data_IF_448152666654
#
_entry.id   IF_448152666654
#
_cell.length_a   1.000
_cell.length_b   1.000
_cell.length_c   1.000
_cell.angle_alpha   90.00
_cell.angle_beta   90.00
_cell.angle_gamma   90.00
#
_symmetry.space_group_name_H-M   'P 1'
#
loop_
_entity.id
_entity.type
_entity.pdbx_description
1 polymer ?
#
# COMPACT_ATOMS: atom_id res chain seq x y z
N UNK A 1 -0.57 -21.57 17.29
CA UNK A 1 -0.39 -20.94 16.78
C UNK A 1 0.07 -19.51 16.64
N UNK A 2 1.14 -18.73 16.45
CA UNK A 2 1.48 -17.59 17.32
C UNK A 2 0.80 -16.59 16.16
N UNK A 3 0.42 -15.84 17.05
CA UNK A 3 -0.49 -14.11 16.95
C UNK A 3 0.65 -13.54 16.02
N UNK A 4 -0.09 -12.92 14.73
CA UNK A 4 1.03 -12.15 14.40
C UNK A 4 -0.34 -10.62 14.11
N UNK A 5 0.96 -9.47 14.63
CA UNK A 5 -0.24 -8.31 14.76
C UNK A 5 0.24 -7.87 12.84
N UNK A 6 -0.93 -7.44 12.81
CA UNK A 6 -0.82 -6.36 11.34
C UNK A 6 -0.85 -5.29 11.22
N UNK A 7 -0.26 -3.74 10.85
CA UNK A 7 -0.51 -2.78 10.75
C UNK A 7 -1.43 -2.46 9.72
N UNK A 8 -2.60 -1.62 9.87
CA UNK A 8 -3.73 -1.39 8.66
C UNK A 8 -3.90 0.57 8.90
N UNK A 9 -4.33 1.05 7.83
CA UNK A 9 -4.74 2.47 7.88
C UNK A 9 -5.88 2.14 6.98
N UNK A 10 -6.57 3.49 6.61
CA UNK A 10 -7.26 3.97 5.48
C UNK A 10 -6.66 5.15 4.92
N UNK A 11 -6.80 4.90 3.40
CA UNK A 11 -6.79 5.34 2.08
C UNK A 11 -8.06 6.55 1.43
N UNK A 12 -7.73 7.66 1.18
CA UNK A 12 -8.82 8.56 0.44
C UNK A 12 -8.07 8.52 -0.87
N UNK A 13 -8.54 7.93 -2.17
CA UNK A 13 -8.27 7.73 -3.07
C UNK A 13 -9.88 8.84 -4.02
N UNK A 14 -9.53 9.94 -4.29
CA UNK A 14 -10.89 10.37 -5.23
C UNK A 14 -12.25 10.21 -3.93
N UNK A 15 -13.13 9.60 -5.12
CA UNK A 15 -14.40 9.57 -3.89
C UNK A 15 -14.37 7.96 -2.85
N UNK A 16 -13.61 7.33 -2.97
CA UNK A 16 -13.46 6.09 -2.36
C UNK A 16 -12.70 6.37 -1.60
N UNK A 17 -12.74 5.15 -0.37
CA UNK A 17 -11.89 4.68 0.85
C UNK A 17 -11.39 3.44 0.82
N UNK A 18 -10.05 3.02 0.60
CA UNK A 18 -9.76 1.57 0.58
C UNK A 18 -8.95 1.66 2.22
N UNK A 19 -8.84 0.15 2.79
CA UNK A 19 -8.42 -0.49 3.38
C UNK A 19 -7.38 -0.95 3.15
N UNK A 20 -5.80 -0.29 3.74
CA UNK A 20 -4.54 -0.70 3.39
C UNK A 20 -3.80 -1.85 4.45
N UNK A 21 -3.85 -2.86 4.31
CA UNK A 21 -2.36 -3.57 5.13
C UNK A 21 -1.01 -3.96 4.85
N UNK A 22 -0.16 -3.33 5.90
CA UNK A 22 0.86 -3.40 5.90
C UNK A 22 1.85 -5.04 5.80
N UNK A 23 2.36 -5.72 5.08
CA UNK A 23 2.81 -6.72 5.07
C UNK A 23 4.49 -6.62 5.11
N UNK A 24 5.14 -6.48 6.22
CA UNK A 24 6.62 -6.39 6.31
C UNK A 24 7.26 -7.49 5.63
N UNK A 25 8.49 -7.13 5.05
CA UNK A 25 9.20 -8.18 4.40
C UNK A 25 10.04 -8.21 4.91
N UNK A 26 10.97 -9.53 4.81
CA UNK A 26 12.16 -9.56 5.58
C UNK A 26 13.38 -8.33 4.93
N UNK A 27 13.29 -7.50 4.08
CA UNK A 27 14.20 -6.68 3.33
C UNK A 27 13.49 -5.53 3.20
N UNK A 28 14.01 -4.15 2.96
CA UNK A 28 13.69 -2.98 3.09
C UNK A 28 12.40 -2.80 1.95
N UNK A 29 11.93 -3.48 1.49
CA UNK A 29 10.37 -3.53 0.79
C UNK A 29 9.84 -4.19 1.69
N UNK A 30 8.47 -3.45 1.44
CA UNK A 30 7.42 -3.93 2.10
C UNK A 30 5.85 -4.01 1.38
N UNK A 31 5.05 -5.30 1.67
CA UNK A 31 3.69 -4.86 0.62
C UNK A 31 2.60 -4.41 1.43
N UNK A 32 1.88 -3.70 0.68
CA UNK A 32 0.43 -2.81 1.24
C UNK A 32 -0.39 -3.33 0.04
N UNK A 33 -1.43 -4.23 0.69
CA UNK A 33 -2.68 -4.62 0.20
C UNK A 33 -3.56 -3.81 0.38
N UNK A 34 -4.04 -3.59 -0.94
CA UNK A 34 -5.23 -2.76 -0.83
C UNK A 34 -6.84 -3.54 -1.44
N UNK A 35 -7.13 -2.96 -0.06
CA UNK A 35 -8.28 -3.89 -0.27
C UNK A 35 -9.85 -2.86 0.50
N UNK A 36 -10.99 -3.72 0.07
CA UNK A 36 -12.05 -3.13 1.34
C UNK A 36 -12.45 -4.70 2.31
N UNK A 37 -13.41 -4.43 2.63
CA UNK A 37 -14.46 -5.44 3.69
C UNK A 37 -14.46 -6.76 3.08
N UNK A 38 -14.58 -6.43 1.76
CA UNK A 38 -15.52 -7.74 0.83
C UNK A 38 -14.13 -8.28 -0.13
N UNK A 39 -13.28 -7.46 -0.52
CA UNK A 39 -12.59 -7.80 -1.67
C UNK A 39 -11.27 -7.08 -1.81
N UNK A 40 -9.95 -7.61 -2.10
CA UNK A 40 -8.53 -7.76 -2.04
C UNK A 40 -8.10 -7.22 -3.83
N UNK A 41 -8.12 -5.58 -4.10
CA UNK A 41 -8.46 -5.04 -5.30
C UNK A 41 -6.33 -5.29 -5.88
N UNK A 42 -5.51 -5.01 -5.34
CA UNK A 42 -4.08 -5.27 -5.56
C UNK A 42 -3.31 -4.77 -4.79
N UNK A 43 -2.29 -5.33 -4.37
CA UNK A 43 -1.00 -4.82 -3.74
C UNK A 43 0.17 -4.30 -4.07
N UNK A 44 0.97 -3.59 -3.75
CA UNK A 44 1.85 -2.61 -4.23
C UNK A 44 3.13 -3.24 -2.93
N UNK A 45 4.42 -3.38 -4.34
CA UNK A 45 5.69 -3.29 -3.32
C UNK A 45 6.37 -2.06 -3.02
N UNK A 46 6.47 -1.46 -1.66
CA UNK A 46 7.35 -0.06 -1.90
C UNK A 46 8.59 -0.71 -1.03
N UNK A 47 9.83 0.46 -1.70
CA UNK A 47 10.72 0.30 -0.56
C UNK A 47 10.53 1.24 0.26
N UNK A 48 10.57 1.15 1.86
CA UNK A 48 10.16 1.78 2.84
C UNK A 48 11.42 2.84 3.22
N UNK A 49 12.63 2.75 2.49
CA UNK A 49 13.56 3.69 2.92
C UNK A 49 13.50 5.10 1.77
N UNK A 50 13.29 4.01 0.86
CA UNK A 50 13.53 5.25 -0.84
C UNK A 50 12.26 5.52 -0.96
N UNK A 51 11.21 4.95 -0.79
CA UNK A 51 10.01 5.38 -1.10
C UNK A 51 9.84 4.84 -2.65
N UNK A 52 10.61 4.39 -3.07
CA UNK A 52 10.41 3.83 -4.67
C UNK A 52 9.34 2.52 -4.58
N UNK A 53 8.55 2.87 -5.68
CA UNK A 53 7.24 1.47 -6.38
C UNK A 53 8.36 1.02 -6.73
N UNK A 54 8.15 -0.67 -5.80
CA UNK A 54 9.08 -2.18 -7.07
C UNK A 54 8.61 -2.53 -7.54
N UNK A 55 6.86 -2.24 -7.75
CA UNK A 55 5.77 -3.31 -8.40
C UNK A 55 4.40 -3.22 -7.92
N UNK A 56 3.70 -4.32 -8.83
CA UNK A 56 2.47 -4.20 -8.73
C UNK A 56 1.72 -5.56 -9.29
N UNK A 57 1.20 -6.26 -8.01
CA UNK A 57 0.38 -7.50 -8.18
C UNK A 57 -1.39 -6.82 -8.40
N UNK A 58 -1.43 -6.96 -9.18
CA UNK A 58 -3.08 -6.44 -9.50
C UNK A 58 -2.96 -4.97 -9.79
N UNK A 59 -2.74 -4.38 -10.70
CA UNK A 59 -1.97 -3.28 -10.56
C UNK A 59 -3.65 -2.23 -10.71
N UNK A 60 -4.56 -0.98 -9.92
CA UNK A 60 -5.40 -0.35 -10.31
C UNK A 60 -5.08 0.50 -11.84
N UNK A 61 -6.08 0.89 -12.66
CA UNK A 61 -5.88 1.66 -13.78
C UNK A 61 -5.18 3.06 -13.39
N UNK A 62 -4.36 2.99 -14.61
CA UNK A 62 -3.13 4.06 -14.99
C UNK A 62 -3.64 5.49 -14.12
N UNK A 63 -5.09 5.96 -14.33
CA UNK A 63 -5.64 7.11 -14.04
C UNK A 63 -5.37 7.14 -12.08
N UNK A 64 -5.92 6.36 -11.56
CA UNK A 64 -5.40 6.15 -10.32
C UNK A 64 -4.44 5.44 -9.23
N UNK A 65 -3.89 4.93 -9.98
CA UNK A 65 -2.47 4.06 -9.68
C UNK A 65 -1.55 5.59 -8.78
N UNK A 66 -1.52 6.56 -9.41
CA UNK A 66 -0.10 7.02 -8.52
C UNK A 66 -1.04 8.04 -7.28
N UNK A 67 -2.26 7.78 -7.36
CA UNK A 67 -3.01 8.59 -6.40
C UNK A 67 -2.86 7.61 -5.35
N UNK A 68 -3.16 6.32 -5.22
CA UNK A 68 -3.05 5.08 -4.04
C UNK A 68 -1.78 4.77 -3.89
N UNK A 69 -0.45 4.97 -4.81
CA UNK A 69 0.63 5.07 -4.26
C UNK A 69 1.04 6.32 -3.07
N UNK A 70 0.53 7.14 -3.76
CA UNK A 70 0.88 8.46 -3.19
C UNK A 70 0.13 8.41 -1.84
N UNK A 71 -1.06 8.02 -1.21
CA UNK A 71 -1.91 7.92 -0.53
C UNK A 71 -1.31 6.88 0.81
N UNK A 72 -0.89 5.48 -0.37
CA UNK A 72 0.00 4.85 1.21
C UNK A 72 1.06 5.28 1.59
N UNK A 73 1.91 6.09 0.70
CA UNK A 73 3.25 6.51 1.36
C UNK A 73 2.91 7.54 2.40
N UNK A 74 1.70 8.36 2.07
CA UNK A 74 1.41 9.28 3.13
C UNK A 74 0.96 9.04 4.49
N UNK A 75 0.25 7.67 4.44
CA UNK A 75 -0.37 6.91 5.68
C UNK A 75 0.47 6.16 6.33
N UNK A 76 1.69 5.73 5.76
CA UNK A 76 2.56 4.80 6.84
C UNK A 76 3.58 5.64 6.96
N UNK A 77 3.97 6.99 6.24
CA UNK A 77 5.04 7.73 6.52
C UNK A 77 6.58 7.54 5.56
N UNK A 78 6.62 6.92 4.72
CA UNK A 78 6.94 6.28 3.69
C UNK A 78 7.19 7.71 3.12
N UNK A 79 8.80 7.88 3.18
CA UNK A 79 9.83 8.43 1.94
C UNK A 79 8.97 9.30 0.88
N UNK A 80 8.58 10.50 -0.08
CA UNK A 80 8.20 11.04 -1.07
C UNK A 80 9.20 11.68 -1.92
N UNK A 81 10.02 10.73 -2.56
CA UNK A 81 10.73 11.07 -3.59
C UNK A 81 9.91 11.80 -4.76
N UNK A 82 10.15 12.93 -4.65
CA UNK A 82 9.60 14.02 -6.00
C UNK A 82 10.13 14.04 -7.37
#
# INVERSE_FOLDING_TARGET
>A
MPEKTVRQEEIAVGKSTFTVTHIPTATSGSWYTVHDVCEVWGAVAIDDLTGEVIGWRSPPGDDIRWQVEKAIKDAFGIPVQF
#
